data_IF_931291475093
#
_entry.id   IF_931291475093
#
_cell.length_a   1.000
_cell.length_b   1.000
_cell.length_c   1.000
_cell.angle_alpha   90.00
_cell.angle_beta   90.00
_cell.angle_gamma   90.00
#
_symmetry.space_group_name_H-M   'P 1'
#
loop_
_entity.id
_entity.type
_entity.pdbx_description
1 polymer ?
#
# COMPACT_ATOMS: atom_id res chain seq x y z
N UNK A 1 20.66 -2.36 -62.60
CA UNK A 1 18.99 -2.36 -62.92
C UNK A 1 18.10 -3.40 -61.88
N UNK A 2 17.92 -2.80 -60.89
CA UNK A 2 16.74 -2.88 -59.98
C UNK A 2 15.98 -4.62 -59.80
N UNK A 3 15.79 -5.19 -59.21
CA UNK A 3 14.69 -4.89 -57.77
C UNK A 3 14.31 -5.78 -57.07
N UNK A 4 14.74 -5.68 -55.80
CA UNK A 4 14.73 -6.11 -54.60
C UNK A 4 13.92 -5.35 -54.00
N UNK A 5 12.42 -5.39 -53.25
CA UNK A 5 11.55 -4.94 -52.36
C UNK A 5 10.58 -5.58 -52.29
N UNK A 6 10.66 -6.93 -51.33
CA UNK A 6 10.03 -6.85 -49.87
C UNK A 6 9.94 -6.38 -49.06
N UNK A 7 8.76 -5.64 -48.61
CA UNK A 7 8.22 -4.88 -47.63
C UNK A 7 7.70 -5.78 -46.83
N UNK A 8 8.82 -5.72 -45.59
CA UNK A 8 8.14 -6.73 -44.52
C UNK A 8 8.02 -5.24 -43.90
N UNK A 9 7.14 -5.49 -43.11
CA UNK A 9 6.36 -4.57 -42.64
C UNK A 9 6.42 -5.06 -40.84
N UNK A 10 7.06 -4.80 -40.06
CA UNK A 10 7.46 -5.47 -38.77
C UNK A 10 6.64 -4.73 -37.60
N UNK A 11 4.84 -5.07 -37.27
CA UNK A 11 4.81 -4.75 -36.12
C UNK A 11 4.89 -4.64 -34.81
N UNK A 12 5.58 -3.88 -34.46
CA UNK A 12 5.97 -3.86 -33.17
C UNK A 12 5.16 -3.66 -32.23
N UNK A 13 4.87 -4.42 -31.29
CA UNK A 13 3.50 -4.81 -30.58
C UNK A 13 4.24 -4.81 -28.85
N UNK A 14 4.70 -3.04 -28.72
CA UNK A 14 4.95 -2.41 -27.58
C UNK A 14 4.37 -3.05 -25.96
N UNK A 15 4.79 -4.12 -25.60
CA UNK A 15 4.35 -5.01 -24.28
C UNK A 15 4.90 -3.92 -23.41
N UNK A 16 3.42 -2.99 -23.12
CA UNK A 16 3.69 -1.68 -22.06
C UNK A 16 3.86 -2.47 -21.05
N UNK A 17 4.62 -2.92 -19.99
CA UNK A 17 4.56 -3.36 -18.67
C UNK A 17 3.84 -2.84 -18.04
N UNK A 18 2.35 -3.71 -17.74
CA UNK A 18 2.17 -3.05 -16.52
C UNK A 18 2.86 -3.27 -15.39
N UNK A 19 3.73 -2.19 -15.18
CA UNK A 19 4.34 -1.43 -13.71
C UNK A 19 3.06 -1.82 -12.51
N UNK A 20 3.07 -2.78 -11.56
CA UNK A 20 2.58 -3.13 -10.85
C UNK A 20 3.71 -1.90 -9.41
N UNK A 21 2.66 -1.97 -8.49
CA UNK A 21 3.27 -0.99 -7.41
C UNK A 21 3.68 -2.01 -6.57
N UNK A 22 5.07 -1.73 -6.18
CA UNK A 22 6.13 -2.42 -5.27
C UNK A 22 4.71 -3.68 -4.13
N UNK A 23 4.98 -4.44 -3.66
CA UNK A 23 4.62 -5.23 -3.11
C UNK A 23 4.86 -4.92 -1.64
N UNK A 24 3.58 -5.28 -0.87
CA UNK A 24 4.17 -5.49 1.10
C UNK A 24 4.86 -6.97 1.18
N UNK A 25 5.85 -7.21 1.81
CA UNK A 25 6.40 -8.58 1.61
C UNK A 25 6.13 -9.26 3.16
N UNK A 26 6.62 -10.00 3.38
CA UNK A 26 6.65 -10.47 5.36
C UNK A 26 7.14 -9.23 5.94
N UNK A 27 8.66 -9.16 5.51
CA UNK A 27 9.24 -8.19 6.38
C UNK A 27 8.38 -6.63 7.23
N UNK A 28 6.87 -6.57 6.24
CA UNK A 28 6.12 -5.55 7.07
C UNK A 28 4.76 -6.11 7.62
N UNK A 29 5.33 -7.41 7.93
CA UNK A 29 4.08 -8.20 9.18
C UNK A 29 4.69 -7.28 10.59
N UNK A 30 3.78 -6.97 11.36
CA UNK A 30 4.29 -6.41 12.55
C UNK A 30 2.51 -5.77 13.18
N UNK A 31 3.04 -5.15 14.26
CA UNK A 31 2.12 -4.41 15.70
C UNK A 31 1.97 -2.57 14.72
N UNK A 32 1.42 -2.23 14.76
CA UNK A 32 1.29 -0.29 14.45
C UNK A 32 0.98 0.15 15.33
N UNK A 33 0.88 1.00 15.71
CA UNK A 33 -0.06 2.26 16.75
C UNK A 33 -0.03 3.63 15.75
N UNK A 34 -1.36 4.17 15.53
CA UNK A 34 -1.51 5.05 15.39
C UNK A 34 -1.31 6.11 16.13
N UNK A 35 -1.13 7.50 15.34
CA UNK A 35 -0.56 8.93 15.89
C UNK A 35 -1.34 9.53 15.86
N UNK A 36 -0.98 10.80 16.83
CA UNK A 36 -1.85 11.52 16.95
C UNK A 36 -0.68 12.71 15.69
N UNK A 37 -1.20 14.31 15.24
CA UNK A 37 -0.78 14.87 14.52
C UNK A 37 0.50 15.62 15.20
N UNK A 38 0.24 15.37 16.51
CA UNK A 38 2.22 15.97 17.48
C UNK A 38 2.66 14.23 17.49
N UNK A 39 2.72 13.61 16.97
CA UNK A 39 2.90 12.25 16.94
C UNK A 39 2.91 11.62 18.10
N UNK A 40 2.17 11.70 19.52
CA UNK A 40 1.77 11.30 20.20
C UNK A 40 0.90 9.47 19.94
N UNK A 41 1.07 8.63 20.89
CA UNK A 41 0.26 7.35 20.41
C UNK A 41 -1.21 7.92 20.95
N UNK A 42 -2.20 6.93 19.80
CA UNK A 42 -3.84 7.16 20.18
C UNK A 42 -3.85 6.62 20.86
N UNK A 43 -3.48 5.45 20.65
CA UNK A 43 -3.51 3.80 21.29
C UNK A 43 -4.55 2.60 20.34
N UNK A 44 -4.71 3.15 19.16
CA UNK A 44 -5.02 2.37 18.34
C UNK A 44 -3.47 1.65 17.77
N UNK A 45 -4.28 0.27 17.51
CA UNK A 45 -3.29 -0.32 17.18
C UNK A 45 -3.76 -1.65 16.25
N UNK A 46 -3.20 -1.90 15.15
CA UNK A 46 -2.78 -2.86 14.13
C UNK A 46 -2.33 -3.81 14.25
N UNK A 47 -2.77 -5.24 13.92
CA UNK A 47 -1.77 -6.20 13.44
C UNK A 47 -1.69 -6.78 12.38
N UNK A 48 -0.78 -6.83 11.71
CA UNK A 48 -0.66 -7.62 10.31
C UNK A 48 0.22 -8.66 10.01
N UNK A 49 -0.24 -9.56 9.63
CA UNK A 49 0.61 -11.20 9.60
C UNK A 49 0.01 -11.45 7.97
N UNK A 50 0.73 -12.40 7.56
CA UNK A 50 0.61 -13.03 6.71
C UNK A 50 0.09 -14.70 6.80
N UNK A 51 -0.93 -14.93 5.90
CA UNK A 51 -1.97 -16.45 5.83
C UNK A 51 -2.16 -16.65 4.70
N UNK A 52 -0.63 -17.71 4.10
CA UNK A 52 -1.02 -18.05 2.88
C UNK A 52 -0.18 -17.05 2.11
N UNK A 53 -1.15 -16.17 0.94
CA UNK A 53 -1.04 -15.42 0.35
C UNK A 53 -2.01 -14.31 0.35
N UNK A 54 -2.51 -14.23 1.54
CA UNK A 54 -3.61 -13.30 1.92
C UNK A 54 -2.99 -12.27 3.40
N UNK A 55 -3.23 -10.84 3.32
CA UNK A 55 -3.18 -10.34 4.49
C UNK A 55 -3.89 -10.35 5.39
N UNK A 56 -3.47 -10.84 6.84
CA UNK A 56 -4.54 -10.69 7.75
C UNK A 56 -4.47 -9.58 9.20
N UNK A 57 -5.19 -8.95 9.29
CA UNK A 57 -5.22 -7.55 10.32
C UNK A 57 -5.95 -7.86 11.68
N UNK A 58 -5.34 -7.71 12.72
CA UNK A 58 -6.28 -7.33 13.95
C UNK A 58 -6.60 -6.30 14.34
N UNK A 59 -6.95 -5.45 14.34
CA UNK A 59 -7.31 -3.99 15.21
C UNK A 59 -7.38 -4.23 16.51
N UNK A 60 -7.58 -3.01 17.41
CA UNK A 60 -7.52 -2.95 18.91
C UNK A 60 -7.59 -1.38 19.48
N UNK A 61 -9.04 -0.69 19.83
CA UNK A 61 -9.51 0.26 20.19
C UNK A 61 -8.62 0.35 21.72
N UNK A 62 -8.45 1.43 21.82
CA UNK A 62 -7.77 2.09 23.38
C UNK A 62 -9.23 1.30 24.56
N UNK A 63 -8.40 0.78 25.34
CA UNK A 63 -9.50 -0.26 26.40
C UNK A 63 -10.27 -1.40 25.94
N UNK A 64 -10.32 -2.16 24.45
CA UNK A 64 -11.02 -2.80 23.46
C UNK A 64 -10.47 -3.97 23.73
N UNK A 65 -10.89 -5.29 23.34
CA UNK A 65 -9.95 -6.55 23.07
C UNK A 65 -9.56 -6.38 21.48
N UNK A 66 -8.71 -6.98 21.26
CA UNK A 66 -7.90 -7.39 19.34
C UNK A 66 -9.44 -7.99 18.53
N UNK A 67 -9.90 -7.66 17.84
CA UNK A 67 -10.57 -7.95 17.02
C UNK A 67 -10.18 -8.58 15.37
N UNK A 68 -10.52 -8.89 14.78
CA UNK A 68 -9.71 -9.29 13.02
C UNK A 68 -11.10 -8.05 12.59
N UNK A 69 -10.06 -7.53 11.54
CA UNK A 69 -10.19 -6.73 10.38
C UNK A 69 -11.27 -7.23 9.27
N UNK A 70 -10.90 -8.15 9.11
CA UNK A 70 -10.99 -8.91 7.82
C UNK A 70 -12.36 -10.09 7.92
N UNK A 71 -13.26 -9.73 8.93
CA UNK A 71 -13.74 -10.68 9.19
C UNK A 71 -15.36 -10.86 8.44
N UNK A 72 -15.69 -9.75 7.62
CA UNK A 72 -16.87 -10.22 6.64
C UNK A 72 -16.46 -10.50 5.05
N UNK A 73 -17.14 -11.33 4.32
CA UNK A 73 -16.91 -11.19 2.83
C UNK A 73 -17.02 -9.82 2.37
N UNK A 74 -15.70 -9.81 1.52
CA UNK A 74 -15.53 -8.37 1.31
C UNK A 74 -14.38 -7.06 1.75
N UNK A 75 -13.63 -7.53 3.38
CA UNK A 75 -13.51 -7.29 4.23
C UNK A 75 -11.76 -7.47 4.17
N UNK A 76 -11.20 -8.35 3.13
CA UNK A 76 -10.23 -8.93 3.10
C UNK A 76 -9.26 -7.78 2.28
N UNK A 77 -7.80 -7.76 2.46
CA UNK A 77 -6.89 -7.08 2.05
C UNK A 77 -6.73 -7.45 0.81
N UNK A 78 -5.72 -6.61 -0.55
CA UNK A 78 -5.69 -7.21 -1.46
C UNK A 78 -4.46 -5.94 -1.73
N UNK A 79 -3.70 -6.18 -2.36
CA UNK A 79 -2.76 -4.65 -3.04
C UNK A 79 -3.52 -3.73 -4.19
N UNK A 80 -3.34 -2.56 -3.73
CA UNK A 80 -3.88 -1.51 -4.33
C UNK A 80 -3.23 -1.37 -5.74
N UNK A 81 -3.89 -0.83 -6.04
CA UNK A 81 -3.36 -0.51 -7.63
C UNK A 81 -2.79 0.19 -8.40
N UNK A 82 -1.90 0.95 -9.07
CA UNK A 82 -1.65 2.39 -9.30
C UNK A 82 -2.43 3.65 -9.54
N UNK A 83 -3.07 3.11 -9.77
CA UNK A 83 -4.23 4.07 -9.94
C UNK A 83 -5.15 4.59 -8.59
N UNK A 84 -5.53 3.56 -7.92
CA UNK A 84 -5.47 3.64 -6.28
C UNK A 84 -4.41 4.41 -5.41
N UNK A 85 -2.68 4.07 -5.58
CA UNK A 85 -2.00 4.81 -4.62
C UNK A 85 -2.10 6.19 -5.39
N UNK A 86 -2.66 6.37 -6.84
CA UNK A 86 -2.45 8.06 -7.01
C UNK A 86 -4.10 8.90 -6.46
N UNK A 87 -5.01 8.15 -5.87
CA UNK A 87 -5.73 9.00 -5.31
C UNK A 87 -5.88 8.98 -3.66
N UNK A 88 -4.30 8.12 -3.04
CA UNK A 88 -4.37 8.46 -1.89
C UNK A 88 -2.87 9.51 -1.48
N UNK A 89 -2.39 9.68 -2.62
CA UNK A 89 -1.18 10.27 -2.30
C UNK A 89 -0.48 11.46 -3.77
N UNK A 90 -0.64 12.30 -3.09
CA UNK A 90 -0.59 13.59 -3.90
C UNK A 90 0.85 13.42 -5.11
N UNK A 91 1.25 14.11 -6.29
CA UNK A 91 2.36 13.75 -6.90
C UNK A 91 3.52 13.84 -6.14
N UNK A 92 3.64 15.04 -5.63
CA UNK A 92 4.97 15.06 -4.69
C UNK A 92 5.30 14.27 -3.70
N UNK A 93 4.50 13.35 -3.45
CA UNK A 93 4.62 12.31 -2.19
C UNK A 93 5.46 11.19 -3.01
N UNK A 94 4.42 10.61 -4.06
CA UNK A 94 4.75 9.73 -5.05
C UNK A 94 6.35 9.74 -5.77
N UNK A 95 6.50 10.90 -6.15
CA UNK A 95 8.12 11.45 -6.75
C UNK A 95 9.46 10.75 -5.99
N UNK A 96 9.09 10.94 -4.82
CA UNK A 96 9.78 10.97 -3.23
C UNK A 96 10.15 9.82 -2.61
N UNK A 97 8.86 8.70 -3.09
CA UNK A 97 9.02 7.52 -2.53
C UNK A 97 8.26 6.52 -3.10
N UNK A 98 9.02 5.15 -3.36
CA UNK A 98 8.63 4.01 -3.67
C UNK A 98 7.36 3.72 -2.39
N UNK A 99 5.98 3.17 -2.92
CA UNK A 99 5.32 2.99 -2.21
C UNK A 99 4.36 1.56 -2.27
N UNK A 100 4.33 1.04 -1.44
CA UNK A 100 3.59 -0.59 -1.54
C UNK A 100 2.55 -0.51 -0.50
N UNK A 101 1.51 -0.61 -1.02
CA UNK A 101 -0.01 -0.82 -0.12
C UNK A 101 -0.39 -2.06 -0.60
N UNK A 102 -1.50 -2.47 0.38
CA UNK A 102 -2.49 -2.96 0.85
C UNK A 102 -3.86 -2.53 1.37
N UNK A 103 -5.03 -3.01 0.87
CA UNK A 103 -6.47 -2.06 1.51
C UNK A 103 -7.40 -2.88 1.16
N UNK A 104 -8.72 -2.80 2.24
CA UNK A 104 -9.64 -2.95 2.07
C UNK A 104 -10.78 -1.96 1.63
N UNK A 105 -12.08 -2.33 1.74
CA UNK A 105 -12.65 -0.96 1.69
C UNK A 105 -13.19 0.25 3.09
N UNK A 106 -12.55 -0.45 4.00
CA UNK A 106 -12.46 0.45 5.17
C UNK A 106 -10.86 1.56 4.98
N UNK A 107 -10.08 0.31 5.08
CA UNK A 107 -8.59 1.67 4.50
C UNK A 107 -7.79 0.86 4.31
N UNK A 108 -6.55 1.51 4.08
CA UNK A 108 -5.34 0.95 3.74
C UNK A 108 -4.19 1.24 4.37
N UNK A 109 -3.26 0.22 3.97
CA UNK A 109 -1.86 0.15 4.69
C UNK A 109 -0.98 0.31 4.02
N UNK A 110 0.58 1.10 3.74
CA UNK A 110 1.59 1.26 3.14
C UNK A 110 2.00 1.29 3.46
N UNK A 111 3.67 1.02 3.05
CA UNK A 111 4.70 1.21 3.19
C UNK A 111 5.36 1.85 2.47
N UNK A 112 6.01 3.12 3.03
CA UNK A 112 6.37 4.01 1.84
C UNK A 112 8.51 4.35 2.35
N UNK A 113 8.93 4.11 1.15
CA UNK A 113 10.91 4.31 1.01
C UNK A 113 11.02 5.43 0.10
N UNK A 114 11.75 6.23 1.32
CA UNK A 114 12.43 7.95 0.34
C UNK A 114 13.01 7.17 -0.67
N UNK A 115 13.31 8.15 -2.03
CA UNK A 115 14.13 7.08 -2.79
C UNK A 115 15.16 7.24 -2.83
N UNK A 116 16.01 8.65 -2.23
CA UNK A 116 17.08 8.84 -2.02
C UNK A 116 17.68 7.93 -0.45
N UNK A 117 16.58 7.50 0.54
CA UNK A 117 17.44 6.90 1.38
C UNK A 117 16.30 5.00 1.36
N UNK A 118 16.86 4.00 0.16
CA UNK A 118 16.34 3.02 0.13
C UNK A 118 16.39 1.81 1.37
N UNK A 119 17.07 2.01 2.32
CA UNK A 119 17.14 1.30 3.67
C UNK A 119 16.16 2.26 4.62
N UNK A 120 15.75 3.36 4.98
CA UNK A 120 14.77 3.70 5.47
C UNK A 120 13.39 3.24 4.59
N UNK A 121 12.51 3.06 6.03
CA UNK A 121 11.02 2.84 5.34
C UNK A 121 9.91 3.41 6.68
N UNK A 122 8.90 3.99 6.36
CA UNK A 122 7.98 4.79 6.68
C UNK A 122 6.84 3.60 6.51
N UNK A 123 5.69 3.88 7.83
CA UNK A 123 4.57 3.23 7.78
C UNK A 123 3.33 4.20 7.16
N UNK A 124 2.20 4.05 6.70
CA UNK A 124 1.22 5.16 7.03
C UNK A 124 -0.38 4.24 6.73
N UNK A 125 -1.31 4.44 7.25
CA UNK A 125 -2.99 4.36 7.30
C UNK A 125 -3.26 5.23 6.44
N UNK A 126 -3.98 4.99 5.65
CA UNK A 126 -5.28 5.81 5.36
C UNK A 126 -6.55 5.00 5.06
N UNK A 127 -7.33 6.78 5.65
CA UNK A 127 -8.78 5.78 6.02
C UNK A 127 -9.88 6.24 5.13
N UNK A 128 -11.15 5.76 4.73
CA UNK A 128 -11.38 5.42 3.56
C UNK A 128 -12.92 5.62 3.96
N UNK A 129 -13.19 5.24 4.87
CA UNK A 129 -14.71 5.42 5.56
C UNK A 129 -15.35 7.19 5.78
N UNK A 130 -14.39 8.06 5.47
CA UNK A 130 -14.75 9.56 5.89
C UNK A 130 -14.78 10.09 4.57
N UNK A 131 -15.52 9.55 3.37
CA UNK A 131 -15.57 10.06 2.16
C UNK A 131 -14.58 10.64 1.39
N UNK A 132 -13.68 11.17 1.87
CA UNK A 132 -12.08 11.67 1.58
C UNK A 132 -10.99 10.67 2.22
N UNK A 133 -9.98 10.42 1.42
CA UNK A 133 -9.07 9.74 2.22
C UNK A 133 -8.49 10.39 3.16
N UNK A 134 -7.85 9.57 4.37
CA UNK A 134 -7.76 10.49 5.59
C UNK A 134 -6.54 9.40 6.20
N UNK A 135 -5.12 10.37 5.61
CA UNK A 135 -3.69 9.98 6.15
C UNK A 135 -3.87 9.85 7.62
N UNK A 136 -3.33 8.99 8.21
CA UNK A 136 -3.18 8.92 9.69
C UNK A 136 -1.66 8.46 9.75
N UNK A 137 -0.84 8.69 10.46
CA UNK A 137 0.65 8.36 10.86
C UNK A 137 0.56 7.29 11.82
N UNK A 138 1.76 6.03 11.59
CA UNK A 138 1.80 5.17 12.45
C UNK A 138 3.28 5.08 12.86
N UNK A 139 3.54 4.43 14.31
CA UNK A 139 5.22 3.41 14.37
C UNK A 139 4.86 2.11 14.36
N UNK A 140 5.93 1.64 13.98
CA UNK A 140 5.70 0.03 14.41
C UNK A 140 6.52 -0.22 15.61
N UNK A 141 5.76 -1.14 16.60
CA UNK A 141 5.89 -1.46 17.57
C UNK A 141 6.74 -2.93 17.52
N UNK A 142 7.28 -3.68 16.75
CA UNK A 142 7.74 -5.18 16.48
C UNK A 142 8.32 -5.36 15.18
#
# INVERSE_FOLDING_TARGET
MDRIRLLLLLTFTALHPLAWAAELSESDAGTYEWLKEDRTPMGVLYRFSRSGNKWVAFGKLPGKDWKAVSCDPGCEYRNSTAKEIQTYFPPSFREHNELACIQNMAQVFCRFTPVNEPRSRGYIFIVLVTGKPLPVRTRRLN
#
